data_IF_491319865637
#
_entry.id   IF_491319865637
#
_cell.length_a   1.000
_cell.length_b   1.000
_cell.length_c   1.000
_cell.angle_alpha   90.00
_cell.angle_beta   90.00
_cell.angle_gamma   90.00
#
_symmetry.space_group_name_H-M   'P 1'
#
loop_
_entity.id
_entity.type
_entity.pdbx_description
1 polymer ?
#
# COMPACT_ATOMS: atom_id res chain seq x y z
N UNK A 1 -3.77 48.84 38.63
CA UNK A 1 -5.00 48.34 39.82
C UNK A 1 -4.39 46.72 40.64
N UNK A 2 -3.52 46.60 41.44
CA UNK A 2 -3.81 46.15 42.63
C UNK A 2 -4.01 44.40 42.41
N UNK A 3 -3.19 44.19 42.84
CA UNK A 3 -2.82 43.00 43.66
C UNK A 3 -3.08 42.21 44.45
N UNK A 4 -3.05 40.87 44.36
CA UNK A 4 -1.72 39.98 45.40
C UNK A 4 -1.91 38.50 45.93
N UNK A 5 -0.99 37.99 45.94
CA UNK A 5 -0.12 37.45 47.15
C UNK A 5 -1.17 36.17 47.11
N UNK A 6 -0.62 35.09 47.36
CA UNK A 6 1.00 34.27 48.07
C UNK A 6 1.01 33.46 49.45
N UNK A 7 1.31 32.62 49.52
CA UNK A 7 1.76 31.53 50.47
C UNK A 7 1.01 30.20 51.06
N UNK A 8 1.73 29.09 51.06
CA UNK A 8 2.41 29.18 52.07
C UNK A 8 3.25 28.01 51.99
N UNK A 9 4.21 27.53 52.64
CA UNK A 9 5.47 26.81 52.85
C UNK A 9 5.22 26.02 53.86
N UNK A 10 6.19 24.62 53.99
CA UNK A 10 6.73 23.88 54.80
C UNK A 10 5.91 22.99 56.02
N UNK A 11 5.97 21.91 56.31
CA UNK A 11 6.51 21.33 57.75
C UNK A 11 7.04 19.77 57.16
N UNK A 12 8.48 20.55 57.79
CA UNK A 12 9.49 19.34 58.17
C UNK A 12 9.91 18.62 59.92
N UNK A 13 9.31 17.71 59.65
CA UNK A 13 10.27 17.06 61.27
C UNK A 13 10.17 16.07 61.01
N UNK A 14 11.12 14.52 60.72
CA UNK A 14 11.66 14.18 61.91
C UNK A 14 10.86 13.90 62.93
N UNK A 15 11.35 12.11 63.43
CA UNK A 15 11.25 11.50 64.35
C UNK A 15 13.06 10.15 63.96
N UNK A 16 13.64 10.45 64.95
CA UNK A 16 15.15 9.44 64.69
C UNK A 16 14.60 8.28 65.86
N UNK A 17 14.82 6.87 65.73
CA UNK A 17 15.60 6.59 67.15
C UNK A 17 14.54 4.82 66.94
N UNK A 18 15.01 3.62 66.68
CA UNK A 18 15.27 3.43 67.97
C UNK A 18 16.02 1.76 67.23
N UNK A 19 17.32 1.42 67.95
CA UNK A 19 18.19 -0.08 67.58
C UNK A 19 17.15 -0.82 68.39
N UNK A 20 17.39 -2.07 67.44
CA UNK A 20 16.99 -3.71 68.06
C UNK A 20 17.47 -4.02 66.91
N UNK A 21 19.10 -5.03 67.94
CA UNK A 21 19.55 -5.92 67.42
C UNK A 21 18.59 -7.25 67.74
N UNK A 22 18.81 -8.12 67.20
CA UNK A 22 18.23 -9.46 67.22
C UNK A 22 18.79 -10.61 65.86
N UNK A 23 19.78 -11.11 66.67
CA UNK A 23 20.83 -12.29 66.25
C UNK A 23 19.98 -13.23 66.00
N UNK A 24 19.21 -13.80 64.50
CA UNK A 24 19.04 -15.12 63.98
C UNK A 24 19.40 -15.76 63.70
N UNK A 25 20.08 -17.32 64.34
CA UNK A 25 20.88 -18.35 63.89
C UNK A 25 20.41 -19.04 62.81
N UNK A 26 21.69 -19.03 61.66
CA UNK A 26 21.19 -20.10 60.73
C UNK A 26 21.28 -21.01 60.54
N UNK A 27 20.15 -21.90 60.45
CA UNK A 27 20.02 -23.53 60.29
C UNK A 27 19.81 -23.60 58.67
N UNK A 28 21.08 -24.19 58.72
CA UNK A 28 20.98 -24.43 57.00
C UNK A 28 20.58 -25.64 56.93
N UNK A 29 19.29 -25.98 56.33
CA UNK A 29 18.37 -26.95 55.96
C UNK A 29 18.92 -27.47 54.23
N UNK A 30 19.80 -28.11 54.40
CA UNK A 30 20.15 -28.71 52.63
C UNK A 30 19.09 -29.91 52.69
N UNK A 31 17.87 -29.48 51.93
CA UNK A 31 17.51 -30.21 50.82
C UNK A 31 17.79 -30.76 49.74
N UNK A 32 18.32 -32.15 49.89
CA UNK A 32 18.55 -32.39 48.13
C UNK A 32 17.14 -32.74 47.75
N UNK A 33 16.87 -31.93 46.45
CA UNK A 33 15.98 -32.18 45.51
C UNK A 33 16.28 -32.79 44.79
N UNK A 34 15.80 -33.98 43.97
CA UNK A 34 16.29 -34.58 42.91
C UNK A 34 15.56 -33.68 41.33
N UNK A 35 16.96 -33.35 40.28
CA UNK A 35 16.11 -32.98 39.11
C UNK A 35 14.26 -33.10 39.04
N UNK A 36 14.28 -31.93 38.29
CA UNK A 36 13.14 -31.62 37.15
C UNK A 36 14.32 -31.00 36.77
N UNK A 37 14.71 -30.74 35.60
CA UNK A 37 14.99 -29.97 34.39
C UNK A 37 14.31 -29.03 34.11
N UNK A 38 13.62 -28.10 35.04
CA UNK A 38 12.66 -27.20 34.01
C UNK A 38 13.58 -26.62 32.64
N UNK A 39 12.67 -26.96 31.83
CA UNK A 39 13.05 -26.58 30.55
C UNK A 39 12.51 -25.06 30.70
N UNK A 40 13.88 -24.07 30.90
CA UNK A 40 13.43 -22.80 30.38
C UNK A 40 12.75 -22.71 28.98
N UNK A 41 12.07 -22.29 29.26
CA UNK A 41 11.32 -22.10 27.88
C UNK A 41 12.00 -21.46 27.11
N UNK A 42 12.61 -21.16 26.27
CA UNK A 42 13.10 -20.39 25.03
C UNK A 42 12.75 -19.63 24.82
N UNK A 43 12.57 -18.41 25.28
CA UNK A 43 11.75 -17.09 24.91
C UNK A 43 11.84 -17.24 23.15
N UNK A 44 10.12 -17.22 23.27
CA UNK A 44 9.83 -17.70 21.62
C UNK A 44 10.38 -16.87 20.69
N UNK A 45 10.69 -18.29 19.51
CA UNK A 45 11.14 -17.87 18.40
C UNK A 45 10.11 -17.28 18.16
N UNK A 46 9.81 -16.03 17.66
CA UNK A 46 8.36 -15.72 16.51
C UNK A 46 8.54 -16.31 15.57
N UNK A 47 7.10 -16.86 15.30
CA UNK A 47 7.48 -18.20 14.05
C UNK A 47 7.47 -17.09 13.03
N UNK A 48 8.29 -17.70 11.82
CA UNK A 48 8.86 -16.90 10.95
C UNK A 48 7.53 -16.92 9.64
N UNK A 49 7.11 -15.75 9.36
CA UNK A 49 6.07 -15.92 8.81
C UNK A 49 6.21 -14.88 7.54
N UNK A 50 5.83 -14.88 6.49
CA UNK A 50 6.05 -14.23 5.02
C UNK A 50 4.61 -13.71 5.20
N UNK A 51 4.55 -12.06 5.70
CA UNK A 51 3.68 -11.34 5.70
C UNK A 51 3.59 -10.48 3.99
N UNK A 52 2.08 -10.59 3.38
CA UNK A 52 2.25 -9.83 2.30
C UNK A 52 1.04 -9.12 2.33
N UNK A 53 1.06 -8.11 1.75
CA UNK A 53 0.18 -6.32 1.77
C UNK A 53 -0.59 -6.11 0.39
N UNK A 54 -1.02 -5.49 -0.21
CA UNK A 54 -1.01 -4.40 -0.87
C UNK A 54 -1.61 -3.17 -0.71
N UNK A 55 -1.40 -2.04 -1.91
CA UNK A 55 -1.90 -0.94 -1.60
C UNK A 55 -4.17 -1.24 -1.47
N UNK A 56 -4.77 -0.28 -0.70
CA UNK A 56 -5.66 -0.31 -0.84
C UNK A 56 -6.86 0.31 -1.98
N UNK A 57 -6.27 -0.58 -3.62
CA UNK A 57 -6.67 0.63 -4.95
C UNK A 57 -8.48 -0.24 -5.15
N UNK A 58 -8.71 -0.89 -4.45
CA UNK A 58 -10.07 -1.45 -4.37
C UNK A 58 -10.80 -1.43 -2.78
N UNK A 59 -11.50 -2.17 -3.11
CA UNK A 59 -12.65 -2.39 -1.20
C UNK A 59 -11.95 -3.31 -0.60
N UNK A 60 -11.89 -3.33 0.66
CA UNK A 60 -11.26 -3.73 1.91
C UNK A 60 -11.58 -5.45 1.70
N UNK A 61 -12.47 -5.50 1.25
CA UNK A 61 -13.56 -6.48 1.50
C UNK A 61 -13.46 -7.82 0.13
N UNK A 62 -13.22 -7.09 -0.79
CA UNK A 62 -12.74 -7.46 -1.80
C UNK A 62 -11.28 -8.05 -1.69
N UNK A 63 -10.40 -7.13 -1.35
CA UNK A 63 -8.78 -7.70 -0.98
C UNK A 63 -8.60 -8.86 -0.01
N UNK A 64 -9.32 -8.89 1.15
CA UNK A 64 -9.53 -9.86 1.95
C UNK A 64 -9.79 -11.78 1.41
N UNK A 65 -10.92 -11.13 0.34
CA UNK A 65 -11.40 -12.59 -0.55
C UNK A 65 -9.91 -13.00 -1.10
N UNK A 66 -9.79 -12.20 -1.76
CA UNK A 66 -9.29 -12.35 -3.19
C UNK A 66 -7.64 -12.54 -2.88
N UNK A 67 -7.16 -12.37 -1.52
CA UNK A 67 -5.42 -12.57 -0.93
C UNK A 67 -5.32 -13.69 -0.32
N UNK A 68 -6.91 -14.03 -0.06
CA UNK A 68 -7.06 -15.46 1.21
C UNK A 68 -6.54 -16.71 -0.15
N UNK A 69 -6.75 -16.78 -0.94
CA UNK A 69 -5.84 -17.73 -1.96
C UNK A 69 -5.10 -17.39 -2.89
N UNK A 70 -4.37 -16.42 -2.54
CA UNK A 70 -2.96 -15.98 -2.81
C UNK A 70 -2.29 -16.79 -1.46
N UNK A 71 -2.69 -16.31 0.04
CA UNK A 71 -1.87 -16.36 1.07
C UNK A 71 -1.67 -18.33 1.09
N UNK A 72 -3.08 -18.87 0.95
CA UNK A 72 -3.22 -20.48 1.03
C UNK A 72 -2.02 -21.31 -0.23
N UNK A 73 -1.87 -20.34 -0.85
CA UNK A 73 -1.04 -20.64 -2.80
C UNK A 73 -0.07 -20.96 -1.84
N UNK A 74 1.04 -19.86 -1.48
CA UNK A 74 2.35 -19.47 -1.43
C UNK A 74 2.67 -20.01 0.09
N UNK A 75 1.36 -20.11 1.04
CA UNK A 75 1.67 -21.53 1.93
C UNK A 75 2.25 -22.86 1.99
N UNK A 76 1.26 -23.06 0.80
CA UNK A 76 1.87 -24.50 0.28
C UNK A 76 2.73 -24.83 -0.77
N UNK A 77 2.90 -23.68 -1.54
CA UNK A 77 3.64 -24.06 -2.44
C UNK A 77 5.50 -23.99 -1.77
N UNK A 78 5.52 -23.01 -1.04
CA UNK A 78 6.70 -22.25 -0.25
C UNK A 78 7.07 -23.44 1.24
N UNK A 79 6.14 -23.96 1.52
CA UNK A 79 6.23 -24.59 2.84
C UNK A 79 6.34 -24.25 4.20
N UNK A 80 5.55 -22.65 4.15
CA UNK A 80 5.81 -21.82 5.33
C UNK A 80 4.84 -21.33 5.58
N UNK A 81 5.11 -20.37 6.54
CA UNK A 81 3.29 -19.68 7.63
C UNK A 81 3.79 -18.64 6.06
N UNK A 82 2.12 -18.21 5.94
CA UNK A 82 1.70 -16.72 5.15
C UNK A 82 1.15 -15.94 5.98
N UNK A 83 0.72 -14.50 6.10
CA UNK A 83 -0.12 -14.08 6.14
C UNK A 83 -0.49 -13.14 5.51
N UNK A 84 -1.64 -12.70 5.20
CA UNK A 84 -2.26 -11.39 4.55
C UNK A 84 -2.45 -10.41 5.92
N UNK A 85 -1.92 -9.28 5.14
CA UNK A 85 -2.35 -7.97 6.53
C UNK A 85 -2.40 -6.44 5.46
N UNK A 86 -4.21 -6.13 5.85
CA UNK A 86 -4.96 -5.22 5.17
C UNK A 86 -3.79 -3.77 5.60
N UNK A 87 -2.96 -2.99 4.29
CA UNK A 87 -2.86 -1.59 4.43
C UNK A 87 -3.65 -0.64 4.47
N UNK A 88 -4.44 0.64 5.50
CA UNK A 88 -5.26 1.39 5.47
C UNK A 88 -5.23 2.24 4.60
N UNK A 89 -4.10 2.76 3.81
CA UNK A 89 -3.23 3.29 2.81
C UNK A 89 -2.54 3.26 2.06
N UNK A 90 -2.34 3.95 0.76
CA UNK A 90 -1.45 3.48 -0.33
C UNK A 90 0.05 3.94 0.64
N UNK A 91 0.54 5.30 1.47
CA UNK A 91 1.49 5.88 2.15
C UNK A 91 1.48 4.83 3.43
N UNK A 92 0.40 4.17 4.16
CA UNK A 92 0.73 3.18 5.02
C UNK A 92 0.95 1.67 4.41
N UNK A 93 1.09 1.46 2.84
CA UNK A 93 1.25 0.36 2.58
C UNK A 93 3.54 0.29 2.61
N UNK A 94 3.64 2.14 1.96
CA UNK A 94 5.13 2.29 2.05
C UNK A 94 5.96 2.12 3.43
N UNK A 95 5.35 2.44 4.22
CA UNK A 95 5.63 3.17 5.63
C UNK A 95 5.95 1.46 6.08
N UNK A 96 5.18 0.50 6.47
CA UNK A 96 5.12 -0.78 6.67
C UNK A 96 5.94 -1.66 6.42
N UNK A 97 6.59 -1.25 5.04
CA UNK A 97 7.36 -2.06 4.18
C UNK A 97 8.74 -1.61 4.17
N UNK A 98 8.91 -0.36 4.34
CA UNK A 98 10.03 0.34 5.14
C UNK A 98 10.15 -0.53 6.56
N UNK A 99 9.56 -0.49 7.23
CA UNK A 99 9.80 -0.78 8.56
C UNK A 99 9.65 -2.39 8.72
N UNK A 100 9.80 -3.02 7.68
CA UNK A 100 9.70 -4.81 7.60
C UNK A 100 8.76 -5.42 8.40
N UNK A 101 7.55 -4.63 8.26
CA UNK A 101 6.23 -4.92 8.78
C UNK A 101 5.44 -6.15 7.68
N UNK A 102 6.00 -5.73 6.28
CA UNK A 102 5.19 -6.70 5.28
C UNK A 102 6.17 -6.78 4.39
N UNK A 103 6.48 -8.27 4.07
CA UNK A 103 7.42 -8.63 2.92
C UNK A 103 7.63 -8.72 1.63
N UNK A 104 6.03 -8.89 1.24
CA UNK A 104 5.55 -8.88 -0.30
C UNK A 104 4.73 -8.17 -0.53
N UNK A 105 4.61 -6.94 -1.27
CA UNK A 105 3.87 -5.96 -1.81
C UNK A 105 3.73 -5.77 -2.97
N UNK A 106 1.81 -6.15 -3.09
CA UNK A 106 1.28 -5.51 -4.41
C UNK A 106 1.47 -4.14 -4.49
N UNK A 107 2.10 -2.98 -5.08
CA UNK A 107 2.56 -1.62 -5.04
C UNK A 107 2.00 -1.69 -6.67
N UNK A 108 1.56 -0.34 -6.70
CA UNK A 108 1.52 0.55 -7.80
C UNK A 108 2.53 1.33 -8.43
N UNK A 109 3.37 1.59 -9.74
CA UNK A 109 4.72 1.81 -9.91
C UNK A 109 5.10 2.54 -8.96
N UNK A 110 4.31 3.97 -8.59
CA UNK A 110 4.71 4.98 -8.00
C UNK A 110 5.32 4.61 -6.32
N UNK A 111 4.19 3.73 -5.82
CA UNK A 111 5.06 3.67 -4.46
C UNK A 111 5.51 2.46 -4.33
N UNK A 112 5.54 1.77 -5.32
CA UNK A 112 6.88 0.88 -5.44
C UNK A 112 8.29 1.20 -5.73
N UNK A 113 8.12 2.74 -6.64
CA UNK A 113 9.54 3.34 -6.69
C UNK A 113 10.21 3.81 -4.96
N UNK A 114 8.68 4.33 -4.32
CA UNK A 114 8.88 5.22 -3.30
C UNK A 114 9.51 4.07 -2.24
N UNK A 115 8.91 2.47 -2.12
CA UNK A 115 9.41 1.41 -1.11
C UNK A 115 10.72 1.46 -1.43
N UNK A 116 11.37 0.84 -2.72
CA UNK A 116 12.45 0.63 -3.15
C UNK A 116 13.05 1.98 -2.94
N UNK A 117 13.16 3.11 -3.24
CA UNK A 117 13.98 3.97 -2.69
C UNK A 117 14.45 4.00 -1.05
N UNK A 118 13.16 3.51 -0.67
CA UNK A 118 13.44 3.76 1.34
C UNK A 118 14.40 2.51 1.60
N UNK A 119 14.10 1.14 0.79
CA UNK A 119 14.90 -0.03 1.31
C UNK A 119 15.77 -0.46 0.70
N UNK A 120 17.20 0.12 0.64
CA UNK A 120 18.21 -0.67 -0.24
C UNK A 120 18.07 -2.41 -0.60
N UNK A 121 18.44 -2.63 -1.27
CA UNK A 121 18.11 -4.05 -1.81
C UNK A 121 16.68 -4.72 -2.07
N UNK A 122 15.94 -3.92 -1.94
CA UNK A 122 14.50 -4.24 -2.06
C UNK A 122 14.64 -4.74 -3.83
N UNK A 123 13.39 -5.52 -4.67
CA UNK A 123 13.73 -5.56 -5.61
C UNK A 123 12.35 -5.91 -6.04
N UNK A 124 11.16 -5.30 -7.25
CA UNK A 124 10.33 -5.84 -8.25
C UNK A 124 10.61 -6.93 -8.56
N UNK A 125 9.91 -8.00 -8.11
CA UNK A 125 10.22 -9.27 -8.78
C UNK A 125 9.13 -9.74 -9.71
N UNK A 126 8.18 -9.79 -9.81
CA UNK A 126 7.11 -9.52 -10.55
C UNK A 126 5.85 -9.04 -10.85
N UNK A 127 5.23 -8.79 -11.87
CA UNK A 127 4.42 -8.10 -12.50
C UNK A 127 3.23 -8.91 -13.40
N UNK A 128 2.07 -7.94 -13.67
CA UNK A 128 1.33 -8.63 -14.80
C UNK A 128 1.52 -8.41 -15.80
N UNK A 129 0.81 -8.72 -16.35
CA UNK A 129 1.16 -9.67 -18.02
C UNK A 129 0.85 -8.03 -18.42
N UNK A 130 0.01 -7.32 -18.03
CA UNK A 130 -0.38 -5.81 -18.59
C UNK A 130 0.17 -4.65 -18.40
N UNK A 131 0.91 -5.22 -17.12
CA UNK A 131 1.60 -3.86 -16.24
C UNK A 131 2.87 -3.07 -16.84
N UNK A 132 3.47 -3.80 -17.89
CA UNK A 132 4.12 -3.35 -18.79
C UNK A 132 3.79 -2.08 -19.49
N UNK A 133 3.20 -2.12 -20.15
CA UNK A 133 2.20 -1.13 -20.94
C UNK A 133 0.56 -1.00 -20.26
N UNK A 134 0.79 -0.38 -18.82
CA UNK A 134 -0.48 0.50 -18.18
C UNK A 134 -0.81 1.70 -19.07
N UNK A 135 -2.09 1.68 -18.32
CA UNK A 135 -3.15 3.22 -18.35
C UNK A 135 -3.75 3.66 -18.13
N UNK A 136 -4.36 5.23 -17.93
CA UNK A 136 -6.02 5.18 -17.07
C UNK A 136 -6.31 5.74 -18.33
N UNK A 137 -7.71 5.95 -17.72
CA UNK A 137 -8.89 6.05 -18.11
C UNK A 137 -8.99 7.51 -17.44
N UNK A 138 -9.62 9.01 -18.32
CA UNK A 138 -10.59 9.65 -17.60
C UNK A 138 -11.80 9.31 -18.13
N UNK A 139 -12.68 9.24 -17.07
CA UNK A 139 -14.07 8.93 -17.10
C UNK A 139 -14.99 10.32 -16.94
N UNK A 140 -16.40 10.84 -17.22
CA UNK A 140 -17.00 11.42 -17.24
C UNK A 140 -18.50 11.08 -16.94
N UNK A 141 -19.19 12.29 -15.82
CA UNK A 141 -20.47 11.74 -15.85
C UNK A 141 -21.19 11.88 -17.11
N UNK A 142 -22.35 11.20 -17.79
CA UNK A 142 -22.98 10.99 -18.72
C UNK A 142 -23.72 12.41 -18.59
N UNK A 143 -24.09 13.12 -17.59
CA UNK A 143 -24.81 14.48 -17.91
C UNK A 143 -23.72 15.74 -18.35
N UNK A 144 -22.39 15.25 -18.31
CA UNK A 144 -21.46 16.46 -18.96
C UNK A 144 -21.79 16.45 -20.50
N UNK A 145 -22.17 15.06 -21.40
CA UNK A 145 -22.49 15.26 -22.41
C UNK A 145 -20.93 15.04 -23.41
N UNK A 146 -19.87 15.10 -22.59
CA UNK A 146 -18.58 14.54 -22.99
C UNK A 146 -18.74 13.02 -23.75
N UNK A 147 -17.66 12.91 -24.78
CA UNK A 147 -17.64 11.98 -25.40
C UNK A 147 -16.43 11.31 -25.64
N UNK A 148 -15.91 10.05 -25.80
CA UNK A 148 -14.76 9.58 -26.07
C UNK A 148 -13.60 10.37 -27.02
N UNK A 149 -12.82 10.61 -27.42
CA UNK A 149 -11.83 11.80 -28.04
C UNK A 149 -10.13 11.20 -27.90
N UNK A 150 -9.46 10.90 -28.71
CA UNK A 150 -7.96 11.10 -29.27
C UNK A 150 -7.54 11.62 -28.73
N UNK A 151 -7.89 12.77 -28.42
CA UNK A 151 -7.36 14.25 -27.80
C UNK A 151 -7.67 14.38 -26.75
N UNK A 152 -6.67 14.88 -26.08
CA UNK A 152 -7.06 15.58 -24.50
C UNK A 152 -8.06 16.52 -24.22
N UNK A 153 -9.17 16.04 -23.95
CA UNK A 153 -10.52 17.06 -23.81
C UNK A 153 -10.44 18.02 -23.03
N UNK A 154 -9.55 19.33 -23.33
CA UNK A 154 -9.32 20.62 -22.84
C UNK A 154 -10.74 21.14 -21.76
N UNK A 155 -11.91 20.84 -22.25
CA UNK A 155 -13.45 21.50 -21.95
C UNK A 155 -13.30 20.84 -20.47
N UNK A 156 -12.55 19.95 -19.82
CA UNK A 156 -12.86 19.16 -18.64
C UNK A 156 -12.31 20.44 -17.83
N UNK A 157 -11.84 21.65 -17.81
CA UNK A 157 -11.05 22.34 -16.95
C UNK A 157 -11.77 23.46 -16.03
N UNK A 158 -13.40 23.06 -17.03
CA UNK A 158 -14.50 23.73 -15.91
C UNK A 158 -14.93 23.36 -14.60
N UNK A 159 -15.00 22.01 -15.05
CA UNK A 159 -15.48 20.61 -14.30
C UNK A 159 -15.27 20.11 -12.97
N UNK A 160 -15.83 19.53 -12.00
CA UNK A 160 -15.50 19.04 -10.80
C UNK A 160 -14.44 17.68 -11.16
N UNK A 161 -12.86 17.89 -10.83
CA UNK A 161 -12.17 16.89 -11.52
C UNK A 161 -12.01 15.95 -9.94
N UNK A 162 -11.65 14.55 -10.26
CA UNK A 162 -11.39 13.48 -9.05
C UNK A 162 -10.15 12.64 -9.30
N UNK A 163 -8.61 13.32 -8.76
CA UNK A 163 -8.15 12.39 -8.81
C UNK A 163 -8.20 10.75 -7.75
N UNK A 164 -7.71 9.59 -7.95
CA UNK A 164 -7.33 8.82 -7.21
C UNK A 164 -6.62 9.52 -5.30
N UNK A 165 -5.90 8.31 -4.94
CA UNK A 165 -5.35 8.26 -3.83
C UNK A 165 -4.03 9.49 -4.36
N UNK A 166 -3.48 10.26 -3.64
CA UNK A 166 -2.65 11.05 -3.76
C UNK A 166 -0.91 10.48 -4.33
N UNK A 167 -1.00 8.89 -3.46
CA UNK A 167 0.35 7.97 -4.07
C UNK A 167 -0.42 7.03 -5.14
N UNK A 168 -1.18 7.21 -6.21
CA UNK A 168 -1.67 6.36 -7.18
C UNK A 168 -0.91 6.83 -8.39
N UNK A 169 -0.28 5.99 -8.72
CA UNK A 169 0.47 5.89 -10.08
C UNK A 169 -0.73 6.03 -11.38
N UNK A 170 -1.44 5.29 -11.40
CA UNK A 170 -2.88 5.45 -12.40
C UNK A 170 -3.86 6.45 -12.24
N UNK A 171 -4.30 6.50 -10.64
CA UNK A 171 -5.20 8.17 -10.39
C UNK A 171 -4.69 8.80 -9.60
N UNK A 172 -3.16 9.21 -10.18
CA UNK A 172 -2.40 10.64 -9.82
C UNK A 172 -1.61 10.81 -10.51
N UNK A 173 -0.14 10.23 -10.23
CA UNK A 173 1.11 10.60 -10.89
C UNK A 173 1.23 10.93 -12.48
N UNK A 174 0.82 9.81 -13.17
CA UNK A 174 0.99 9.84 -14.28
C UNK A 174 -0.44 10.80 -14.92
N UNK A 175 -1.99 10.99 -14.74
CA UNK A 175 -2.49 11.23 -14.87
C UNK A 175 -2.26 13.26 -14.83
N UNK A 176 -1.24 13.24 -13.74
CA UNK A 176 -0.64 14.97 -13.89
C UNK A 176 0.43 15.17 -14.60
N UNK A 177 1.09 14.05 -14.92
CA UNK A 177 2.00 14.64 -15.88
C UNK A 177 1.62 14.65 -17.03
N UNK A 178 0.39 13.74 -17.68
CA UNK A 178 -0.04 13.74 -18.80
C UNK A 178 -0.91 15.09 -18.95
N UNK A 179 -1.79 16.05 -17.80
CA UNK A 179 -2.47 16.58 -18.08
C UNK A 179 -1.11 18.35 -18.02
N UNK A 180 0.03 17.63 -17.33
CA UNK A 180 1.05 18.88 -17.25
C UNK A 180 1.66 18.70 -19.32
N UNK A 181 1.73 18.08 -19.98
CA UNK A 181 2.35 17.72 -21.01
C UNK A 181 0.71 18.17 -22.29
N UNK A 182 -0.07 18.10 -22.05
CA UNK A 182 -1.13 18.42 -22.66
C UNK A 182 -1.52 19.70 -23.04
N UNK A 183 -1.77 20.69 -21.23
CA UNK A 183 -1.71 21.51 -21.35
C UNK A 183 -0.89 22.52 -20.95
N UNK A 184 0.05 22.22 -20.72
CA UNK A 184 1.18 23.00 -20.19
C UNK A 184 0.97 23.93 -18.69
N UNK A 185 0.35 22.57 -18.26
CA UNK A 185 -0.20 23.72 -16.61
C UNK A 185 -0.36 22.18 -15.91
N UNK A 186 0.02 22.25 -14.58
CA UNK A 186 0.13 21.66 -13.93
C UNK A 186 -1.67 21.90 -13.43
N UNK A 187 -2.20 20.33 -12.79
CA UNK A 187 -3.73 20.15 -12.72
C UNK A 187 -4.25 21.12 -11.83
N UNK A 188 -4.04 22.11 -10.78
CA UNK A 188 -4.19 22.86 -9.74
C UNK A 188 -4.14 24.21 -10.65
N UNK A 189 -3.49 24.62 -11.25
CA UNK A 189 -3.64 25.28 -12.67
C UNK A 189 -4.49 25.48 -13.58
N UNK A 190 -4.68 24.30 -13.74
CA UNK A 190 -5.57 23.43 -15.18
C UNK A 190 -6.82 24.13 -14.87
N UNK A 191 -7.27 23.59 -13.55
CA UNK A 191 -8.85 22.65 -12.97
C UNK A 191 -8.92 24.11 -12.80
N UNK A 192 -10.59 24.93 -12.73
CA UNK A 192 -11.27 26.36 -12.18
C UNK A 192 -11.67 25.79 -11.04
N UNK A 193 -11.88 24.59 -10.55
CA UNK A 193 -12.67 23.97 -9.37
C UNK A 193 -11.59 23.65 -8.64
N UNK A 194 -11.40 23.36 -7.32
CA UNK A 194 -10.98 22.43 -6.43
C UNK A 194 -10.92 21.21 -6.74
N UNK A 195 -9.57 20.33 -7.10
CA UNK A 195 -9.26 19.04 -7.42
C UNK A 195 -9.95 18.13 -5.72
N UNK A 196 -10.34 17.27 -6.62
CA UNK A 196 -11.26 16.38 -4.99
C UNK A 196 -10.10 15.12 -5.57
N UNK A 197 -9.85 14.55 -4.38
CA UNK A 197 -9.43 13.15 -4.21
C UNK A 197 -9.67 11.70 -3.26
N UNK A 198 -9.76 10.73 -4.50
CA UNK A 198 -10.34 9.91 -3.42
C UNK A 198 -9.50 9.05 -2.81
N UNK A 199 -9.24 9.12 -0.96
CA UNK A 199 -8.37 8.68 -0.04
C UNK A 199 -8.70 7.52 0.37
N UNK A 200 -10.04 6.98 0.36
CA UNK A 200 -10.12 5.93 0.81
C UNK A 200 -11.44 5.15 -0.32
N UNK A 201 -10.93 3.81 -0.62
CA UNK A 201 -11.54 2.67 -1.38
C UNK A 201 -11.26 2.88 -2.77
N UNK A 202 -10.00 3.78 -3.38
CA UNK A 202 -9.26 3.57 -4.17
C UNK A 202 -9.58 3.96 -5.48
N UNK A 203 -9.24 2.93 -6.91
CA UNK A 203 -10.17 2.95 -7.75
C UNK A 203 -11.54 3.16 -8.02
N UNK A 204 -11.97 2.11 -7.40
CA UNK A 204 -13.76 1.76 -7.17
C UNK A 204 -14.27 3.58 -6.64
N UNK A 205 -14.21 4.06 -5.90
CA UNK A 205 -14.50 5.23 -5.09
C UNK A 205 -14.65 6.28 -6.18
N UNK A 206 -12.96 6.72 -7.48
CA UNK A 206 -13.35 7.16 -8.30
C UNK A 206 -14.33 7.25 -9.30
N UNK A 207 -14.61 5.70 -9.68
CA UNK A 207 -15.58 5.32 -10.86
C UNK A 207 -16.58 5.65 -10.45
N UNK A 208 -17.15 5.00 -9.15
CA UNK A 208 -18.95 5.22 -8.29
C UNK A 208 -19.04 6.97 -8.52
N UNK A 209 -18.50 7.89 -7.92
CA UNK A 209 -18.02 9.29 -7.39
C UNK A 209 -18.97 9.67 -8.53
N UNK A 210 -18.24 9.60 -10.27
CA UNK A 210 -18.33 9.76 -11.13
C UNK A 210 -19.57 9.25 -11.97
N UNK A 211 -19.54 8.07 -11.89
CA UNK A 211 -20.88 6.90 -11.67
C UNK A 211 -22.35 7.53 -11.55
N UNK A 212 -22.14 7.77 -9.98
CA UNK A 212 -23.16 8.71 -9.08
C UNK A 212 -23.19 10.51 -9.45
N UNK A 213 -22.86 10.56 -10.08
CA UNK A 213 -22.52 12.51 -10.30
C UNK A 213 -22.22 13.28 -9.35
N UNK A 214 -21.32 12.38 -8.41
CA UNK A 214 -20.86 13.38 -7.22
C UNK A 214 -19.57 14.33 -8.04
N UNK A 215 -19.00 14.05 -8.40
CA UNK A 215 -18.07 15.17 -9.41
C UNK A 215 -18.15 14.54 -10.96
N UNK A 216 -17.74 15.54 -11.84
CA UNK A 216 -17.93 15.33 -12.91
C UNK A 216 -17.43 14.22 -13.78
N UNK A 217 -16.19 14.46 -13.50
CA UNK A 217 -14.83 14.01 -14.10
C UNK A 217 -14.38 13.48 -13.26
N UNK A 218 -13.43 11.94 -13.21
CA UNK A 218 -12.66 10.99 -12.72
C UNK A 218 -11.08 10.66 -13.21
N UNK A 219 -10.28 10.28 -12.64
CA UNK A 219 -9.15 9.39 -13.22
C UNK A 219 -8.88 8.27 -12.99
N UNK A 220 -8.71 7.35 -13.02
CA UNK A 220 -8.14 5.81 -12.03
C UNK A 220 -7.81 4.71 -13.62
N UNK A 221 -7.32 3.98 -12.69
CA UNK A 221 -7.32 2.30 -13.64
C UNK A 221 -8.15 1.91 -14.53
N UNK A 222 -7.67 1.63 -15.65
CA UNK A 222 -8.41 0.88 -16.63
C UNK A 222 -8.99 -0.52 -16.40
N UNK A 223 -8.05 -1.67 -15.91
CA UNK A 223 -8.09 -2.30 -15.66
C UNK A 223 -9.54 -2.28 -14.89
N UNK A 224 -9.38 -1.43 -13.40
CA UNK A 224 -10.28 -1.43 -12.01
C UNK A 224 -11.71 -1.26 -12.93
N UNK A 225 -11.62 -0.28 -13.79
CA UNK A 225 -12.52 0.45 -14.47
C UNK A 225 -13.06 -0.07 -15.57
N UNK A 226 -12.67 -1.55 -16.04
CA UNK A 226 -13.07 -2.54 -16.63
C UNK A 226 -13.58 -3.55 -16.20
N UNK A 227 -13.38 -4.20 -15.02
CA UNK A 227 -13.94 -5.25 -14.23
C UNK A 227 -14.88 -4.85 -13.10
N UNK A 228 -14.58 -3.18 -12.73
CA UNK A 228 -16.27 -2.72 -12.35
C UNK A 228 -17.95 -2.82 -13.70
N UNK A 229 -17.00 -2.53 -14.84
CA UNK A 229 -18.46 -2.43 -15.63
C UNK A 229 -18.70 -4.20 -15.73
N UNK A 230 -17.91 -4.88 -16.33
CA UNK A 230 -18.35 -6.43 -15.86
C UNK A 230 -18.87 -6.85 -15.28
N UNK A 231 -18.58 -6.44 -14.01
CA UNK A 231 -19.34 -7.05 -13.09
C UNK A 231 -20.54 -6.17 -12.50
N UNK A 232 -20.95 -5.68 -13.25
CA UNK A 232 -22.19 -4.45 -13.57
C UNK A 232 -22.23 -3.67 -12.19
N UNK A 233 -21.32 -3.30 -11.55
CA UNK A 233 -20.35 -2.52 -10.50
C UNK A 233 -21.25 -0.84 -10.99
N UNK A 234 -20.68 -0.62 -12.58
CA UNK A 234 -21.12 0.84 -12.84
C UNK A 234 -21.57 0.01 -14.48
N UNK A 235 -22.73 1.31 -14.67
CA UNK A 235 -22.49 1.26 -16.15
C UNK A 235 -21.53 2.13 -16.54
N UNK A 236 -21.40 1.42 -18.02
CA UNK A 236 -20.45 2.07 -18.71
C UNK A 236 -21.39 3.29 -19.78
N UNK A 237 -22.32 3.20 -19.68
CA UNK A 237 -22.92 4.80 -19.78
C UNK A 237 -23.55 6.22 -19.02
N UNK A 238 -22.92 5.52 -17.51
CA UNK A 238 -23.43 6.33 -16.26
C UNK A 238 -21.99 7.30 -16.35
N UNK A 239 -20.76 6.70 -16.73
CA UNK A 239 -19.34 6.90 -16.47
C UNK A 239 -18.57 6.73 -17.69
N UNK A 240 -18.75 6.83 -19.22
CA UNK A 240 -18.15 6.67 -20.28
C UNK A 240 -16.67 7.18 -20.04
N UNK A 241 -15.73 6.81 -20.70
CA UNK A 241 -14.30 6.42 -20.97
C UNK A 241 -14.35 8.08 -22.10
N UNK A 242 -13.84 9.32 -21.51
CA UNK A 242 -13.92 10.47 -22.77
C UNK A 242 -12.24 10.43 -22.50
N UNK A 243 -11.24 9.82 -22.29
CA UNK A 243 -9.91 10.19 -22.84
C UNK A 243 -9.04 9.01 -22.23
N UNK A 244 -8.11 8.34 -22.92
CA UNK A 244 -6.99 7.27 -22.36
C UNK A 244 -5.71 7.76 -22.37
N UNK A 245 -4.56 7.86 -21.46
CA UNK A 245 -3.41 7.96 -20.99
C UNK A 245 -3.28 7.43 -22.18
N UNK A 246 -1.52 7.64 -22.70
CA UNK A 246 -0.38 6.96 -22.96
C UNK A 246 0.05 6.02 -22.41
N UNK A 247 0.72 4.73 -22.73
CA UNK A 247 0.57 3.73 -21.91
C UNK A 247 2.75 4.15 -20.98
N UNK A 248 2.31 3.48 -19.67
CA UNK A 248 3.45 3.58 -18.58
C UNK A 248 3.61 2.42 -17.98
N UNK A 249 4.65 2.32 -17.24
CA UNK A 249 4.62 0.83 -15.87
C UNK A 249 3.81 1.15 -14.71
N UNK A 250 2.86 0.21 -14.44
CA UNK A 250 2.36 0.52 -13.16
C UNK A 250 2.55 -0.30 -12.64
N UNK A 251 1.70 -1.79 -11.94
CA UNK A 251 1.55 -2.40 -11.17
C UNK A 251 3.45 -2.99 -10.62
N UNK A 252 3.36 -3.78 -9.67
CA UNK A 252 4.54 -4.56 -9.26
C UNK A 252 4.20 -5.61 -7.80
N UNK A 253 4.89 -6.70 -7.58
CA UNK A 253 5.25 -7.41 -6.68
C UNK A 253 6.38 -7.06 -6.13
N UNK A 254 7.03 -5.87 -5.39
CA UNK A 254 8.18 -5.64 -4.92
C UNK A 254 8.69 -6.45 -3.40
N UNK A 255 9.70 -6.89 -3.13
CA UNK A 255 10.05 -8.08 -1.48
C UNK A 255 11.19 -7.13 -1.10
N UNK A 256 10.80 -7.72 0.84
CA UNK A 256 12.02 -6.96 1.15
C UNK A 256 12.90 -7.97 0.90
N UNK A 257 14.43 -7.28 1.68
CA UNK A 257 15.33 -7.85 1.05
C UNK A 257 15.71 -9.21 2.57
N UNK A 258 14.79 -8.64 3.82
CA UNK A 258 14.74 -9.40 4.87
C UNK A 258 14.47 -11.16 4.60
N UNK A 259 13.73 -11.06 3.66
CA UNK A 259 13.43 -12.67 3.23
C UNK A 259 14.29 -13.63 2.87
N UNK A 260 15.95 -12.49 2.70
CA UNK A 260 16.99 -14.28 2.44
C UNK A 260 17.08 -14.53 4.04
N UNK A 261 16.97 -13.48 4.59
CA UNK A 261 17.77 -13.36 6.20
C UNK A 261 16.90 -14.27 7.27
N UNK A 262 15.53 -13.99 6.25
CA UNK A 262 14.49 -15.17 7.00
C UNK A 262 14.25 -16.35 6.97
N UNK A 263 14.57 -16.76 5.79
CA UNK A 263 14.18 -18.34 4.79
C UNK A 263 15.41 -18.90 4.29
N UNK A 264 16.54 -18.11 4.50
CA UNK A 264 17.78 -18.06 3.54
C UNK A 264 18.06 -18.10 2.20
N UNK A 265 19.37 -18.03 1.72
CA UNK A 265 19.62 -17.32 0.79
C UNK A 265 19.08 -18.35 -0.43
N UNK A 266 18.71 -17.20 -1.46
CA UNK A 266 17.52 -17.91 -2.48
C UNK A 266 16.21 -17.76 -2.73
N UNK A 267 15.65 -17.22 -1.53
CA UNK A 267 14.82 -17.47 -0.99
C UNK A 267 13.61 -16.25 -2.10
N UNK A 268 14.02 -15.67 -2.02
CA UNK A 268 13.22 -14.60 -3.48
C UNK A 268 13.73 -14.98 -4.57
N UNK A 269 14.29 -15.79 -5.30
CA UNK A 269 14.41 -16.77 -6.46
C UNK A 269 13.00 -17.03 -6.65
N UNK A 270 13.50 -18.18 -5.67
CA UNK A 270 12.22 -19.33 -5.35
C UNK A 270 10.79 -18.21 -5.70
N UNK A 271 10.33 -17.55 -4.65
CA UNK A 271 9.22 -16.97 -4.48
C UNK A 271 8.85 -16.26 -5.95
N UNK A 272 9.80 -15.67 -6.33
CA UNK A 272 9.76 -14.94 -8.29
C UNK A 272 9.41 -17.00 -8.93
N UNK A 273 9.78 -17.56 -8.90
CA UNK A 273 9.28 -18.97 -9.75
C UNK A 273 8.05 -18.80 -9.28
N UNK A 274 7.38 -19.36 -7.97
CA UNK A 274 6.43 -19.39 -7.49
C UNK A 274 5.00 -18.74 -7.94
N UNK A 275 5.49 -17.31 -7.76
CA UNK A 275 4.78 -16.03 -8.52
C UNK A 275 4.21 -16.41 -9.40
N UNK A 276 5.54 -16.20 -10.68
CA UNK A 276 5.36 -16.33 -12.73
C UNK A 276 4.83 -17.63 -12.59
N UNK A 277 5.16 -18.39 -12.13
CA UNK A 277 4.76 -20.16 -12.48
C UNK A 277 3.00 -20.08 -12.42
N UNK A 278 2.42 -19.34 -11.22
CA UNK A 278 1.08 -19.68 -10.85
C UNK A 278 -0.02 -19.49 -12.04
N UNK A 279 -0.50 -20.27 -12.55
CA UNK A 279 -1.80 -20.45 -13.43
C UNK A 279 -3.15 -20.57 -12.53
N UNK A 280 -3.23 -20.78 -11.43
CA UNK A 280 -4.30 -20.86 -10.34
C UNK A 280 -5.30 -18.87 -10.62
N UNK A 281 -6.22 -19.21 -11.33
CA UNK A 281 -7.28 -18.34 -11.99
C UNK A 281 -7.41 -17.48 -10.28
N UNK A 282 -7.83 -18.25 -9.27
CA UNK A 282 -8.60 -17.53 -8.01
C UNK A 282 -7.23 -17.24 -7.29
N UNK A 283 -6.00 -17.47 -7.47
CA UNK A 283 -4.92 -16.67 -7.32
C UNK A 283 -5.06 -15.88 -7.90
N UNK A 284 -4.90 -15.50 -9.19
CA UNK A 284 -4.43 -14.27 -10.14
C UNK A 284 -5.40 -12.95 -9.78
N UNK A 285 -6.42 -13.70 -9.56
CA UNK A 285 -7.60 -12.29 -8.85
C UNK A 285 -7.45 -11.59 -8.00
N UNK A 286 -6.23 -11.74 -7.23
CA UNK A 286 -6.09 -11.45 -6.09
C UNK A 286 -5.20 -9.56 -6.72
N UNK A 287 -4.56 -9.90 -7.61
CA UNK A 287 -4.02 -9.02 -8.85
C UNK A 287 -5.07 -8.25 -10.33
N UNK A 288 -5.94 -9.06 -10.76
CA UNK A 288 -6.91 -8.94 -11.37
C UNK A 288 -5.91 -8.56 -12.62
N UNK A 289 -5.34 -9.68 -12.68
CA UNK A 289 -4.43 -9.99 -13.98
C UNK A 289 -4.62 -11.80 -14.63
N UNK A 290 -4.30 -12.02 -15.61
CA UNK A 290 -4.56 -13.31 -16.28
C UNK A 290 -3.45 -13.93 -16.28
N UNK A 291 -2.06 -13.48 -15.83
CA UNK A 291 -0.79 -14.01 -15.86
C UNK A 291 -0.20 -12.85 -14.79
N UNK A 292 1.33 -13.67 -14.02
CA UNK A 292 2.33 -13.17 -13.76
C UNK A 292 3.27 -13.20 -14.50
N UNK A 293 4.29 -11.93 -14.61
CA UNK A 293 5.65 -12.17 -15.35
C UNK A 293 6.60 -11.64 -14.54
N UNK A 294 7.81 -11.79 -14.89
CA UNK A 294 9.13 -11.30 -14.41
C UNK A 294 9.31 -10.05 -14.12
N UNK A 295 9.67 -9.44 -12.84
CA UNK A 295 9.84 -7.82 -13.00
C UNK A 295 11.40 -7.35 -12.47
N UNK A 296 12.19 -6.26 -12.80
CA UNK A 296 13.12 -5.60 -12.38
C UNK A 296 12.97 -4.11 -12.42
N UNK A 297 13.22 -3.77 -11.09
CA UNK A 297 13.61 -2.40 -10.69
C UNK A 297 12.99 -1.12 -12.27
N UNK A 298 14.51 -1.69 -12.86
CA UNK A 298 14.73 -0.35 -13.95
C UNK A 298 13.59 -0.44 -14.98
N UNK A 299 12.28 -1.48 -14.84
CA UNK A 299 11.29 -1.30 -15.77
C UNK A 299 10.60 0.30 -14.95
N UNK A 300 11.09 0.34 -14.15
CA UNK A 300 9.91 1.35 -12.91
C UNK A 300 10.49 2.87 -12.94
N UNK A 301 11.84 2.95 -13.80
CA UNK A 301 12.47 4.33 -13.50
C UNK A 301 12.14 5.45 -14.36
N UNK A 302 11.43 5.03 -15.28
CA UNK A 302 10.60 6.03 -16.27
C UNK A 302 9.28 6.78 -15.01
N UNK A 303 8.69 5.82 -14.38
CA UNK A 303 7.75 6.55 -13.20
C UNK A 303 8.46 7.32 -12.10
N UNK A 304 9.44 6.64 -11.62
CA UNK A 304 10.89 7.83 -11.24
C UNK A 304 11.09 8.92 -11.31
N UNK A 305 11.48 9.29 -12.93
CA UNK A 305 11.76 9.98 -13.50
C UNK A 305 10.49 11.46 -13.14
N UNK A 306 9.61 10.81 -13.64
CA UNK A 306 8.30 11.41 -13.44
C UNK A 306 8.06 11.68 -12.23
N UNK A 307 7.87 11.14 -11.31
CA UNK A 307 7.87 11.34 -9.92
C UNK A 307 9.04 12.58 -9.09
N UNK A 308 10.12 12.65 -9.77
CA UNK A 308 11.26 13.52 -9.56
C UNK A 308 10.79 14.69 -10.47
N UNK A 309 10.52 14.77 -11.65
CA UNK A 309 9.81 16.16 -12.80
C UNK A 309 8.96 16.88 -11.89
N UNK A 310 8.13 16.12 -11.19
CA UNK A 310 6.96 16.57 -10.81
C UNK A 310 6.72 17.15 -9.34
N UNK A 311 8.18 16.70 -8.80
CA UNK A 311 8.74 17.21 -7.41
C UNK A 311 7.24 16.34 -6.58
N UNK A 312 7.38 15.14 -6.99
CA UNK A 312 6.55 14.45 -5.99
C UNK A 312 7.32 13.27 -4.95
N UNK A 313 8.70 13.03 -5.61
CA UNK A 313 9.39 12.44 -4.90
C UNK A 313 10.41 13.06 -5.33
N UNK A 314 11.59 13.36 -3.50
CA UNK A 314 13.01 13.85 -3.46
C UNK A 314 14.07 12.69 -4.32
#
# INVERSE_FOLDING_TARGET
MKLLRAGDRSIFQMMKGCLGRIAITSTVLVIASCGDKEKVAKEGEREKALVITAIPDEKVSDQEVNYKALQEYLAKELNIKVKFSISSSYPAAVERFKNGEVHLVWFGGYTGVQARSAVPGSRAIAQGDVDPKYKSYIIANKDTGLTKSDEFPSGIKNLVFSFGSKSSTSGRLMPTYFILKETGMMPDKFFTKPLQFQTVGGHDATARAVAGGSVNVGVLSYKKYDSMVADGEIKAEDAPIIWETPYYADYNLTVHPTLEEMFGEGFIDKLQKVLVDCTDKDVLKAFNRDDLIPASNSEFEGIAEVAKELGMMR
#
